data_IF_674750474541
#
_entry.id   IF_674750474541
#
_cell.length_a   1.000
_cell.length_b   1.000
_cell.length_c   1.000
_cell.angle_alpha   90.00
_cell.angle_beta   90.00
_cell.angle_gamma   90.00
#
_symmetry.space_group_name_H-M   'P 1'
#
loop_
_entity.id
_entity.type
_entity.pdbx_description
1 polymer ?
#
# COMPACT_ATOMS: atom_id res chain seq x y z
N UNK A 1 -2.28 4.28 -17.56
CA UNK A 1 -2.61 5.45 -17.20
C UNK A 1 -3.36 5.58 -16.12
N UNK A 2 -3.20 7.00 -15.42
CA UNK A 2 -3.72 7.12 -14.42
C UNK A 2 -4.63 8.53 -14.70
N UNK A 3 -6.07 8.48 -14.62
CA UNK A 3 -6.97 9.59 -14.43
C UNK A 3 -7.04 10.20 -13.37
N UNK A 4 -6.84 11.30 -13.08
CA UNK A 4 -6.58 12.34 -12.11
C UNK A 4 -8.16 12.90 -11.54
N UNK A 5 -9.17 12.66 -11.09
CA UNK A 5 -10.23 13.26 -11.16
C UNK A 5 -9.82 14.30 -9.70
N UNK A 6 -10.61 15.71 -9.61
CA UNK A 6 -10.85 16.52 -8.78
C UNK A 6 -11.92 16.86 -9.10
N UNK A 7 -12.84 16.84 -7.31
CA UNK A 7 -14.18 17.66 -7.34
C UNK A 7 -13.70 18.70 -6.74
N UNK A 8 -14.50 19.83 -7.58
CA UNK A 8 -14.60 20.84 -6.50
C UNK A 8 -15.89 21.72 -6.50
N UNK A 9 -16.51 22.01 -5.37
CA UNK A 9 -17.72 22.44 -5.18
C UNK A 9 -17.91 24.39 -4.81
N UNK A 10 -18.61 25.05 -5.27
CA UNK A 10 -19.13 26.44 -4.59
C UNK A 10 -20.79 26.34 -4.15
N UNK A 11 -20.99 26.94 -4.26
CA UNK A 11 -22.41 27.63 -3.95
C UNK A 11 -23.37 27.75 -4.88
N UNK A 12 -23.14 27.00 -6.19
CA UNK A 12 -23.95 27.18 -6.97
C UNK A 12 -23.33 25.75 -7.87
N UNK A 13 -22.12 25.78 -7.89
CA UNK A 13 -21.93 24.15 -8.96
C UNK A 13 -21.32 23.00 -8.13
N UNK A 14 -21.07 22.28 -9.06
CA UNK A 14 -20.16 20.58 -8.30
C UNK A 14 -20.07 20.30 -9.65
N UNK A 15 -18.32 20.59 -9.78
CA UNK A 15 -17.51 20.58 -11.19
C UNK A 15 -16.48 19.79 -11.22
N UNK A 16 -16.38 18.37 -11.75
CA UNK A 16 -15.54 17.43 -12.35
C UNK A 16 -14.29 17.70 -13.14
N UNK A 17 -13.56 17.72 -12.37
CA UNK A 17 -11.98 17.62 -13.70
C UNK A 17 -11.56 16.96 -13.90
N UNK A 18 -10.95 16.26 -14.65
CA UNK A 18 -10.27 15.02 -15.26
C UNK A 18 -9.52 15.11 -15.73
N UNK A 19 -8.06 15.09 -15.22
CA UNK A 19 -6.46 15.40 -15.88
C UNK A 19 -5.92 14.02 -15.74
N UNK A 20 -6.08 14.11 -17.30
CA UNK A 20 -4.85 12.70 -18.24
C UNK A 20 -3.71 12.69 -18.20
N UNK A 21 -2.96 14.29 -18.25
CA UNK A 21 -1.61 14.45 -18.02
C UNK A 21 -0.69 13.56 -17.07
N UNK A 22 -0.21 12.45 -17.82
CA UNK A 22 1.07 12.03 -17.00
C UNK A 22 2.04 12.62 -16.68
N UNK A 23 1.67 13.75 -15.60
CA UNK A 23 3.11 14.23 -14.85
C UNK A 23 2.91 15.82 -15.92
N UNK A 24 1.69 16.58 -16.20
CA UNK A 24 1.98 17.82 -17.28
C UNK A 24 2.85 17.23 -18.58
N UNK A 25 2.96 16.33 -18.81
CA UNK A 25 3.05 15.43 -20.34
C UNK A 25 1.70 15.72 -21.12
N UNK A 26 1.75 16.26 -22.67
CA UNK A 26 0.52 15.86 -23.03
C UNK A 26 0.37 13.91 -23.28
N UNK A 27 -0.92 13.61 -23.45
CA UNK A 27 -0.82 12.57 -23.96
C UNK A 27 -1.09 12.07 -25.71
N UNK A 28 -0.09 11.79 -26.43
CA UNK A 28 -0.41 11.55 -27.75
C UNK A 28 -1.46 10.40 -28.43
N UNK A 29 -2.82 10.45 -28.67
CA UNK A 29 -3.55 9.88 -28.89
C UNK A 29 -3.60 8.99 -30.37
N UNK A 30 -2.49 9.62 -31.58
CA UNK A 30 -2.40 8.92 -32.65
C UNK A 30 -3.52 8.62 -33.66
N UNK A 31 -4.66 9.44 -33.47
CA UNK A 31 -6.04 9.41 -33.80
C UNK A 31 -7.01 8.07 -33.65
N UNK A 32 -6.69 7.52 -32.18
CA UNK A 32 -7.29 6.36 -31.65
C UNK A 32 -8.08 7.51 -30.84
N UNK A 33 -9.22 6.46 -29.60
CA UNK A 33 -10.10 6.61 -29.02
C UNK A 33 -9.54 6.35 -27.77
N UNK A 34 -9.08 7.21 -26.63
CA UNK A 34 -9.47 6.61 -25.22
C UNK A 34 -10.61 6.78 -24.24
N UNK A 35 -10.83 5.51 -23.93
CA UNK A 35 -11.83 6.02 -22.81
C UNK A 35 -11.20 6.02 -21.09
N UNK A 36 -11.57 6.95 -20.54
CA UNK A 36 -10.67 7.77 -19.49
C UNK A 36 -11.07 7.06 -18.46
N UNK A 37 -12.39 7.74 -18.31
CA UNK A 37 -13.41 6.80 -16.96
C UNK A 37 -15.09 6.85 -17.10
N UNK A 38 -15.60 6.06 -16.20
CA UNK A 38 -17.10 6.15 -16.19
C UNK A 38 -17.55 7.17 -15.14
N UNK A 39 -18.49 8.48 -15.27
CA UNK A 39 -19.24 8.87 -14.09
C UNK A 39 -20.21 8.09 -13.78
N UNK A 40 -20.51 7.85 -12.37
CA UNK A 40 -21.54 7.35 -11.76
C UNK A 40 -22.01 8.57 -11.17
N UNK A 41 -23.50 8.97 -11.07
CA UNK A 41 -23.99 9.78 -10.13
C UNK A 41 -25.35 9.25 -9.52
N UNK A 42 -25.67 9.30 -8.56
CA UNK A 42 -27.09 8.84 -7.88
C UNK A 42 -27.44 9.85 -6.75
N UNK A 43 -28.58 9.75 -6.90
CA UNK A 43 -29.15 10.64 -5.90
C UNK A 43 -30.10 9.46 -4.89
N UNK A 44 -30.16 9.99 -3.66
CA UNK A 44 -30.63 8.44 -2.37
C UNK A 44 -31.54 9.64 -1.63
N UNK A 45 -32.56 9.63 -1.33
CA UNK A 45 -33.74 10.00 -1.00
C UNK A 45 -34.22 9.61 0.35
N UNK A 46 -34.72 9.82 1.42
CA UNK A 46 -35.32 8.80 2.35
C UNK A 46 -34.24 8.12 2.86
N UNK A 47 -33.12 7.80 2.83
CA UNK A 47 -32.02 6.53 3.40
C UNK A 47 -30.81 7.64 4.10
N UNK A 48 -30.78 6.92 5.24
CA UNK A 48 -29.30 7.12 5.74
C UNK A 48 -28.16 7.26 5.21
N UNK A 49 -27.60 8.52 5.74
CA UNK A 49 -26.12 8.59 4.52
C UNK A 49 -25.75 7.52 4.28
N UNK A 50 -25.48 6.43 5.03
CA UNK A 50 -24.97 5.31 5.72
C UNK A 50 -25.13 4.08 4.71
N UNK A 51 -26.58 4.11 4.27
CA UNK A 51 -27.23 3.51 3.38
C UNK A 51 -27.12 3.39 2.25
N UNK A 52 -27.07 5.25 1.85
CA UNK A 52 -26.94 5.55 0.43
C UNK A 52 -25.68 5.26 -0.27
N UNK A 53 -24.43 5.49 0.75
CA UNK A 53 -23.13 5.40 0.74
C UNK A 53 -23.03 4.21 0.05
N UNK A 54 -23.32 3.12 0.83
CA UNK A 54 -23.11 1.05 0.61
C UNK A 54 -24.06 0.82 -0.62
N UNK A 55 -24.92 1.77 -0.76
CA UNK A 55 -25.53 1.31 -1.84
C UNK A 55 -24.71 1.47 -3.40
N UNK A 56 -24.54 3.03 -3.20
CA UNK A 56 -23.35 3.58 -4.49
C UNK A 56 -22.16 2.83 -4.32
N UNK A 57 -21.88 2.40 -3.40
CA UNK A 57 -20.83 1.13 -3.78
C UNK A 57 -20.92 0.04 -4.22
N UNK A 58 -21.97 -0.41 -4.39
CA UNK A 58 -22.94 -1.62 -5.12
C UNK A 58 -22.87 -1.13 -6.95
N UNK A 59 -23.08 -0.32 -6.80
CA UNK A 59 -23.08 0.74 -7.90
C UNK A 59 -21.47 0.77 -8.99
N UNK A 60 -20.90 1.00 -8.15
CA UNK A 60 -19.21 1.28 -8.66
C UNK A 60 -18.80 -0.38 -8.27
N UNK A 61 -19.02 -0.87 -7.62
CA UNK A 61 -18.93 -2.55 -7.96
C UNK A 61 -19.31 -3.29 -7.84
N UNK A 62 -20.20 -4.08 -8.50
CA UNK A 62 -21.05 -5.10 -8.86
C UNK A 62 -20.86 -6.07 -7.88
N UNK A 63 -19.92 -7.05 -8.89
CA UNK A 63 -19.04 -7.91 -7.76
C UNK A 63 -17.57 -7.79 -7.21
N UNK A 64 -17.20 -7.03 -6.07
CA UNK A 64 -16.40 -6.73 -5.48
C UNK A 64 -15.55 -8.12 -4.74
N UNK A 65 -14.15 -8.20 -5.14
CA UNK A 65 -13.23 -8.97 -4.44
C UNK A 65 -13.06 -8.71 -2.98
N UNK A 66 -14.03 -8.91 -2.25
CA UNK A 66 -13.74 -8.92 -1.10
C UNK A 66 -12.95 -9.45 0.20
N UNK A 67 -11.98 -9.72 0.54
CA UNK A 67 -11.70 -10.81 1.88
C UNK A 67 -12.66 -11.65 2.29
N UNK A 68 -12.53 -12.99 2.43
CA UNK A 68 -13.12 -13.75 3.31
C UNK A 68 -13.46 -13.46 4.53
N UNK A 69 -12.74 -12.47 5.35
CA UNK A 69 -12.91 -12.09 6.76
C UNK A 69 -12.40 -10.97 6.50
N UNK A 70 -13.30 -10.01 7.31
CA UNK A 70 -12.35 -8.63 7.81
C UNK A 70 -11.55 -8.35 8.07
N UNK A 71 -10.47 -7.68 7.27
CA UNK A 71 -9.47 -6.74 7.91
C UNK A 71 -8.93 -6.18 8.87
N UNK A 72 -8.37 -6.13 9.97
CA UNK A 72 -8.28 -5.21 11.29
C UNK A 72 -7.29 -5.84 11.53
N UNK A 73 -6.59 -4.15 13.03
CA UNK A 73 -5.62 -4.22 14.03
C UNK A 73 -5.06 -2.97 13.55
N UNK A 74 -3.80 -3.03 14.09
CA UNK A 74 -3.28 -1.83 14.52
C UNK A 74 -1.78 -1.73 13.06
N UNK A 75 -1.12 -0.75 13.28
CA UNK A 75 -0.26 0.50 12.64
C UNK A 75 0.75 0.86 13.05
N UNK A 76 2.16 0.67 13.27
CA UNK A 76 2.95 1.79 14.37
C UNK A 76 3.19 3.04 13.96
N UNK A 77 2.46 3.21 12.55
CA UNK A 77 3.44 4.75 11.69
C UNK A 77 3.16 6.37 12.97
N UNK A 78 2.16 6.08 13.50
CA UNK A 78 1.66 7.29 13.94
C UNK A 78 2.20 7.32 15.15
N UNK A 79 3.14 6.70 15.81
CA UNK A 79 3.27 7.17 17.37
C UNK A 79 5.00 6.97 16.99
N UNK A 80 5.39 5.54 16.16
CA UNK A 80 7.23 5.70 15.82
C UNK A 80 7.54 5.88 14.74
N UNK A 81 7.16 6.62 13.79
CA UNK A 81 7.41 7.31 12.73
C UNK A 81 9.02 6.94 12.16
N UNK A 82 8.98 5.51 11.86
CA UNK A 82 10.07 4.64 11.56
C UNK A 82 11.02 3.93 12.55
N UNK A 83 10.85 4.72 13.91
CA UNK A 83 11.85 4.20 15.17
C UNK A 83 11.66 3.43 15.95
N UNK A 84 10.32 2.28 15.84
CA UNK A 84 10.15 1.12 16.34
C UNK A 84 11.54 0.07 16.13
N UNK A 85 10.99 -0.45 17.16
CA UNK A 85 11.94 -2.03 17.08
C UNK A 85 11.06 -2.95 17.41
N UNK A 86 12.08 -4.72 17.27
CA UNK A 86 11.37 -5.87 17.33
C UNK A 86 10.34 -6.10 18.44
N UNK A 87 10.96 -5.41 19.91
CA UNK A 87 10.57 -5.34 21.31
C UNK A 87 9.28 -4.85 21.07
N UNK A 88 9.24 -3.56 20.99
CA UNK A 88 8.47 -2.86 20.17
C UNK A 88 7.17 -3.26 19.89
N UNK A 89 7.46 -3.94 18.89
CA UNK A 89 6.12 -4.54 18.10
C UNK A 89 5.54 -5.65 18.49
N UNK A 90 6.09 -6.69 19.66
CA UNK A 90 5.74 -7.22 20.45
C UNK A 90 5.05 -7.24 21.75
N UNK A 91 5.55 -5.98 22.01
CA UNK A 91 4.84 -5.01 23.04
C UNK A 91 3.20 -4.67 22.33
N UNK A 92 3.02 -4.15 21.01
CA UNK A 92 1.94 -3.86 20.47
C UNK A 92 1.29 -5.08 20.35
N UNK A 93 1.96 -6.11 19.69
CA UNK A 93 1.07 -7.18 19.57
C UNK A 93 0.51 -8.03 20.68
N UNK A 94 1.33 -7.83 21.87
CA UNK A 94 0.67 -8.53 22.98
C UNK A 94 -0.60 -7.42 23.51
N UNK A 95 -0.75 -5.89 23.10
CA UNK A 95 -1.88 -5.13 23.42
C UNK A 95 -2.64 -5.46 22.45
N UNK A 96 -2.47 -5.79 21.18
CA UNK A 96 -3.90 -6.01 19.93
C UNK A 96 -4.05 -6.95 19.86
N UNK A 97 -3.81 -8.22 20.91
CA UNK A 97 -3.95 -9.36 20.63
C UNK A 97 -4.93 -9.61 22.16
N UNK A 98 -4.74 -8.54 23.21
CA UNK A 98 -5.53 -8.47 24.74
C UNK A 98 -6.69 -7.89 24.25
N UNK A 99 -6.75 -6.72 23.59
CA UNK A 99 -8.20 -6.33 22.77
C UNK A 99 -9.21 -7.03 22.35
N UNK A 100 -7.99 -7.88 21.61
CA UNK A 100 -8.93 -9.04 20.72
C UNK A 100 -9.27 -10.86 21.40
N UNK A 101 -9.21 -10.68 22.61
CA UNK A 101 -9.37 -11.98 22.85
C UNK A 101 -10.21 -12.42 22.76
N UNK A 102 -10.20 -14.01 22.58
CA UNK A 102 -12.06 -14.76 21.65
C UNK A 102 -12.15 -14.54 20.25
N UNK A 103 -11.17 -13.08 19.72
CA UNK A 103 -11.77 -13.49 18.26
C UNK A 103 -11.82 -14.53 17.33
N UNK A 104 -12.26 -14.93 17.17
CA UNK A 104 -11.49 -16.53 15.48
C UNK A 104 -10.91 -15.65 14.98
N UNK A 105 -11.34 -14.57 14.40
CA UNK A 105 -10.70 -13.67 13.12
C UNK A 105 -9.49 -12.96 14.23
N UNK A 106 -8.03 -13.15 14.09
CA UNK A 106 -7.07 -12.46 14.75
C UNK A 106 -6.76 -11.36 13.87
N UNK A 107 -6.61 -10.31 14.36
CA UNK A 107 -6.31 -9.09 14.34
C UNK A 107 -4.91 -8.98 13.35
N UNK A 108 -4.40 -7.90 13.13
CA UNK A 108 -3.35 -7.79 12.19
C UNK A 108 -2.35 -6.75 12.89
N UNK A 109 -1.08 -7.25 13.30
CA UNK A 109 -0.02 -6.15 13.36
C UNK A 109 1.02 -5.90 12.96
N UNK A 110 0.78 -4.54 12.52
CA UNK A 110 1.51 -3.96 11.29
C UNK A 110 2.47 -3.38 10.88
N UNK A 111 3.98 -3.67 10.66
CA UNK A 111 5.22 -2.99 10.99
C UNK A 111 5.57 -2.16 10.00
N UNK A 112 4.87 -0.26 9.71
CA UNK A 112 5.20 0.08 8.94
C UNK A 112 7.01 0.47 8.53
N UNK A 113 7.02 1.41 7.96
CA UNK A 113 8.31 1.78 7.69
C UNK A 113 9.68 2.01 8.81
N UNK A 114 11.05 1.89 8.30
CA UNK A 114 12.04 1.95 9.06
C UNK A 114 11.95 0.73 10.19
N UNK A 115 11.70 -0.52 9.43
CA UNK A 115 11.87 -2.06 10.05
C UNK A 115 13.79 -2.59 8.53
N UNK A 116 13.81 -1.74 7.72
CA UNK A 116 14.66 -1.79 6.08
C UNK A 116 16.16 -1.46 7.19
N UNK A 117 16.91 -1.88 6.06
CA UNK A 117 18.39 -0.80 6.33
C UNK A 117 18.53 0.55 6.14
N UNK A 118 17.82 1.07 5.22
CA UNK A 118 17.69 2.57 4.73
C UNK A 118 16.15 2.75 4.69
N UNK A 119 15.70 3.62 5.91
CA UNK A 119 14.77 4.23 6.33
C UNK A 119 13.73 4.90 5.03
N UNK A 120 12.47 4.62 4.55
CA UNK A 120 11.88 4.53 3.50
C UNK A 120 12.45 4.21 2.00
N UNK A 121 13.82 2.93 2.04
CA UNK A 121 13.94 2.81 0.49
C UNK A 121 14.27 1.15 0.83
N UNK A 122 14.86 0.80 -0.49
CA UNK A 122 14.95 -0.38 -0.41
C UNK A 122 16.83 -0.54 0.49
N UNK A 123 17.01 -1.62 0.56
CA UNK A 123 16.57 -3.54 -0.12
C UNK A 123 15.97 -3.62 1.23
N UNK A 124 14.93 -4.76 0.97
CA UNK A 124 13.70 -5.01 1.14
C UNK A 124 13.94 -6.73 2.05
N UNK A 125 15.49 -7.06 1.98
CA UNK A 125 16.03 -8.00 2.04
C UNK A 125 16.32 -8.80 3.31
N UNK A 126 16.30 -7.88 4.26
CA UNK A 126 16.67 -8.16 5.64
C UNK A 126 16.24 -6.74 6.09
N UNK A 127 16.05 -7.01 7.70
CA UNK A 127 16.16 -5.74 8.81
C UNK A 127 16.86 -5.39 9.06
N UNK A 128 16.76 -4.39 9.92
CA UNK A 128 18.23 -3.36 10.13
C UNK A 128 18.35 -3.87 11.79
N UNK A 129 19.50 -3.20 12.25
CA UNK A 129 19.92 -3.71 13.61
C UNK A 129 18.68 -3.62 14.85
N UNK A 130 17.74 -2.82 14.81
CA UNK A 130 16.69 -3.01 15.61
C UNK A 130 15.59 -4.16 15.28
N UNK A 131 15.65 -4.40 13.84
CA UNK A 131 15.21 -5.95 13.25
C UNK A 131 16.09 -7.06 12.93
N UNK A 132 16.32 -7.71 14.02
CA UNK A 132 17.56 -8.55 13.38
C UNK A 132 17.13 -9.75 12.75
N UNK A 133 15.88 -10.20 12.85
CA UNK A 133 15.61 -11.42 13.04
C UNK A 133 13.53 -10.80 12.42
N UNK A 134 13.71 -10.97 10.95
CA UNK A 134 12.14 -10.33 10.74
C UNK A 134 11.29 -11.79 10.81
N UNK A 135 11.89 -13.54 10.07
CA UNK A 135 11.08 -14.13 10.27
C UNK A 135 10.98 -14.69 11.89
N UNK A 136 11.83 -14.72 12.52
CA UNK A 136 11.69 -15.15 14.06
C UNK A 136 10.52 -13.90 14.69
N UNK A 137 10.58 -12.82 14.54
CA UNK A 137 9.24 -11.62 14.73
C UNK A 137 8.18 -12.45 14.10
N UNK A 138 8.32 -12.34 13.30
CA UNK A 138 6.54 -12.92 12.61
C UNK A 138 6.31 -14.11 13.22
N UNK A 139 6.70 -14.81 13.86
CA UNK A 139 6.71 -16.73 14.31
C UNK A 139 5.91 -15.86 15.69
N UNK A 140 6.83 -15.04 16.77
CA UNK A 140 6.44 -14.43 17.78
C UNK A 140 5.40 -13.69 17.77
N UNK A 141 4.96 -13.09 16.89
CA UNK A 141 4.01 -12.55 16.75
C UNK A 141 2.60 -13.22 16.51
N UNK A 142 2.45 -14.60 15.54
CA UNK A 142 1.65 -15.17 15.36
C UNK A 142 1.62 -16.17 16.97
N UNK A 143 2.84 -16.70 17.34
CA UNK A 143 2.41 -17.09 18.59
C UNK A 143 1.56 -16.31 20.00
N UNK A 144 1.62 -14.65 19.63
CA UNK A 144 1.24 -13.70 20.88
C UNK A 144 -0.56 -14.27 20.63
N UNK A 145 -0.60 -14.28 19.36
CA UNK A 145 -2.25 -14.45 19.03
C UNK A 145 -2.62 -13.02 17.74
N UNK A 146 -1.46 -12.35 17.13
CA UNK A 146 -1.79 -11.80 15.90
C UNK A 146 -1.10 -12.45 14.36
N UNK A 147 -1.33 -11.41 13.36
CA UNK A 147 -1.39 -11.87 12.09
C UNK A 147 -0.57 -10.80 11.55
N UNK A 148 1.07 -11.09 11.31
CA UNK A 148 2.00 -10.21 11.09
C UNK A 148 1.67 -9.60 9.97
N UNK A 149 1.79 -8.29 9.30
CA UNK A 149 1.47 -7.63 8.39
C UNK A 149 2.67 -6.44 8.47
N UNK A 150 3.19 -6.59 7.49
CA UNK A 150 4.53 -5.67 7.31
C UNK A 150 4.67 -4.27 5.61
N UNK A 151 4.76 -3.25 6.10
CA UNK A 151 4.96 -1.88 4.85
C UNK A 151 6.06 -2.17 4.04
N UNK A 152 5.95 -2.00 2.67
CA UNK A 152 7.17 -1.76 1.63
C UNK A 152 6.85 -1.41 0.70
N UNK A 153 7.44 -0.84 -0.18
CA UNK A 153 7.27 0.53 -0.98
C UNK A 153 8.52 -0.19 -2.14
N UNK A 154 8.44 -0.82 -2.85
CA UNK A 154 8.65 -1.91 -3.60
C UNK A 154 9.90 -1.23 -5.28
N UNK A 155 8.96 -0.21 -5.74
CA UNK A 155 9.53 0.63 -6.65
C UNK A 155 10.49 2.04 -6.33
N UNK A 156 10.24 2.22 -5.29
CA UNK A 156 11.69 3.47 -4.49
C UNK A 156 12.77 2.85 -4.59
N UNK A 157 13.94 3.07 -5.27
CA UNK A 157 15.46 3.14 -5.06
C UNK A 157 15.86 3.99 -4.85
N UNK A 158 15.81 4.95 -4.34
CA UNK A 158 16.84 5.50 -3.10
C UNK A 158 16.02 7.22 -3.13
N UNK A 159 16.35 7.91 -2.69
CA UNK A 159 15.96 9.49 -2.76
C UNK A 159 17.06 10.76 -2.91
N UNK A 160 16.45 12.12 -3.36
CA UNK A 160 17.51 12.72 -3.83
C UNK A 160 18.88 12.47 -5.05
N UNK A 161 18.28 11.43 -5.79
CA UNK A 161 18.97 11.13 -7.26
C UNK A 161 20.06 9.89 -7.28
N UNK A 162 20.03 9.27 -5.78
CA UNK A 162 20.90 8.18 -5.39
C UNK A 162 20.22 7.56 -5.57
N UNK A 163 20.82 5.94 -6.51
CA UNK A 163 20.20 4.49 -6.30
C UNK A 163 20.72 4.12 -5.52
N UNK A 164 20.13 2.91 -4.60
CA UNK A 164 20.57 2.53 -3.25
C UNK A 164 20.85 1.04 -3.98
N UNK A 165 19.78 0.54 -4.77
CA UNK A 165 20.09 -0.98 -5.55
C UNK A 165 20.82 -0.80 -6.89
N UNK A 166 22.10 -1.13 -7.26
CA UNK A 166 22.74 -0.76 -8.15
C UNK A 166 22.46 -2.19 -9.12
N UNK A 167 22.04 -2.99 -9.02
CA UNK A 167 22.19 -4.33 -10.29
C UNK A 167 21.06 -4.02 -10.63
N UNK A 168 20.01 -2.63 -11.46
CA UNK A 168 18.90 -2.07 -12.51
C UNK A 168 19.51 -1.52 -13.77
N UNK A 169 19.61 -1.69 -14.16
CA UNK A 169 20.36 -1.20 -15.33
C UNK A 169 19.47 -0.22 -15.88
N UNK A 170 19.78 1.30 -16.69
CA UNK A 170 18.85 2.65 -16.42
C UNK A 170 17.57 2.52 -17.08
N UNK A 171 16.83 1.54 -18.29
CA UNK A 171 16.01 1.17 -18.29
C UNK A 171 15.20 0.63 -17.94
N UNK A 172 15.64 0.25 -16.43
CA UNK A 172 14.77 0.04 -15.85
C UNK A 172 14.03 1.23 -14.52
N UNK A 173 14.29 2.08 -15.11
CA UNK A 173 13.95 3.20 -14.05
C UNK A 173 12.68 4.36 -14.78
N UNK A 174 12.00 5.13 -14.44
CA UNK A 174 11.42 6.05 -15.09
C UNK A 174 12.15 7.07 -15.28
N UNK A 175 11.95 7.53 -16.80
CA UNK A 175 12.37 9.04 -17.41
C UNK A 175 12.33 9.97 -16.40
N UNK A 176 11.38 10.27 -15.68
CA UNK A 176 11.33 11.35 -14.59
C UNK A 176 11.88 11.58 -13.65
N UNK A 177 11.58 10.64 -12.99
CA UNK A 177 12.52 9.68 -11.47
C UNK A 177 13.38 8.78 -11.71
N UNK A 178 14.88 9.08 -11.67
CA UNK A 178 15.48 8.44 -11.95
C UNK A 178 16.21 7.33 -11.07
N UNK A 179 15.44 7.12 -9.84
CA UNK A 179 15.19 6.27 -8.65
C UNK A 179 13.57 5.52 -8.34
N UNK A 180 13.16 6.00 -9.11
CA UNK A 180 12.08 5.22 -9.38
C UNK A 180 11.99 4.00 -10.69
N UNK A 181 11.69 2.71 -10.09
CA UNK A 181 11.50 1.57 -11.02
C UNK A 181 10.25 1.83 -11.41
N UNK A 182 10.32 1.45 -12.84
CA UNK A 182 9.79 0.67 -13.65
C UNK A 182 8.97 -0.28 -13.64
N UNK A 183 7.34 -0.47 -13.12
CA UNK A 183 6.92 -1.95 -13.10
C UNK A 183 6.57 -2.51 -14.00
N UNK A 184 6.75 -1.77 -15.61
CA UNK A 184 6.27 -2.36 -16.38
C UNK A 184 7.88 -3.28 -17.60
N UNK A 185 8.88 -2.93 -16.47
CA UNK A 185 9.84 -3.72 -16.93
C UNK A 185 9.87 -4.96 -16.25
N UNK A 186 10.29 -6.21 -17.33
CA UNK A 186 10.02 -7.58 -16.87
C UNK A 186 11.40 -7.95 -15.50
N UNK A 187 12.49 -7.39 -15.23
CA UNK A 187 13.03 -7.48 -14.29
C UNK A 187 12.68 -6.75 -12.81
N UNK A 188 12.28 -5.28 -13.33
CA UNK A 188 11.57 -5.00 -11.88
C UNK A 188 10.12 -5.71 -11.45
N UNK A 189 9.65 -6.98 -11.83
CA UNK A 189 8.45 -7.25 -12.08
C UNK A 189 9.12 -8.82 -11.17
N UNK A 190 10.35 -9.35 -11.67
CA UNK A 190 10.69 -10.30 -10.95
C UNK A 190 11.11 -10.09 -9.73
N UNK A 191 12.01 -8.37 -9.46
CA UNK A 191 12.30 -8.28 -8.11
C UNK A 191 11.04 -7.91 -6.82
N UNK A 192 10.18 -7.44 -7.61
CA UNK A 192 9.04 -7.43 -6.91
C UNK A 192 8.56 -8.50 -6.33
N UNK A 193 8.12 -9.94 -7.38
CA UNK A 193 7.55 -11.26 -6.83
C UNK A 193 9.04 -11.65 -5.82
N UNK A 194 10.11 -11.37 -6.27
CA UNK A 194 11.10 -12.48 -5.75
C UNK A 194 11.19 -11.58 -3.54
N UNK A 195 10.68 -10.24 -3.78
CA UNK A 195 10.70 -9.70 -2.41
C UNK A 195 9.62 -9.96 -2.31
N UNK A 196 8.53 -9.99 -2.31
CA UNK A 196 7.16 -10.79 -1.84
C UNK A 196 7.17 -12.00 -1.79
N UNK A 197 7.65 -13.04 -2.15
CA UNK A 197 7.88 -14.22 -1.65
C UNK A 197 8.46 -14.26 -0.46
N UNK A 198 9.43 -13.54 -0.18
CA UNK A 198 10.38 -13.81 1.20
C UNK A 198 9.73 -13.12 1.68
N UNK A 199 9.08 -12.36 2.09
CA UNK A 199 8.46 -11.69 3.14
C UNK A 199 7.00 -12.71 3.01
N UNK A 200 6.57 -13.29 2.60
CA UNK A 200 5.31 -14.03 2.46
C UNK A 200 6.29 -15.37 3.51
N UNK A 201 7.23 -16.29 2.59
CA UNK A 201 8.05 -16.81 3.43
C UNK A 201 8.88 -16.01 4.83
N UNK A 202 8.91 -15.36 5.50
CA UNK A 202 8.90 -15.00 6.61
C UNK A 202 7.93 -14.95 7.63
N UNK A 203 6.93 -15.30 6.93
CA UNK A 203 5.43 -15.40 7.92
C UNK A 203 4.23 -13.84 7.58
N UNK A 204 4.69 -13.09 6.89
CA UNK A 204 3.60 -11.71 6.51
C UNK A 204 2.72 -11.91 5.69
N UNK A 205 1.67 -11.57 5.84
CA UNK A 205 0.63 -11.87 4.99
C UNK A 205 -0.14 -10.68 4.86
N UNK A 206 0.14 -9.08 5.19
CA UNK A 206 -0.74 -8.09 4.67
C UNK A 206 0.06 -7.05 4.62
#
# INVERSE_FOLDING_TARGET
>A
MICFALWSCDAETVTLTLDLRCGAAPLHLGGRTLECCTVYAADYTDVSAFHALRSFCGVLSPAPLLSKHPVYGSNNWYYAYGKSSHDEILSDSRLVASLCRGAANKPYMVIDDGWQPNMTDAPWDRGNERFPDMEGLASEMVALGVRPGIWVRYLINGQTGTRILQDFPDECYTERCPTVLDPSHPLVLDYVRETTRRLVKWGYTL
#
